data_IF_326549785025
#
_entry.id   IF_326549785025
#
_cell.length_a   1.000
_cell.length_b   1.000
_cell.length_c   1.000
_cell.angle_alpha   90.00
_cell.angle_beta   90.00
_cell.angle_gamma   90.00
#
_symmetry.space_group_name_H-M   'P 1'
#
loop_
_entity.id
_entity.type
_entity.pdbx_description
1 polymer ?
#
# COMPACT_ATOMS: atom_id res chain seq x y z
N UNK A 1 -45.48 -2.14 -13.33
CA UNK A 1 -44.25 -2.25 -12.77
C UNK A 1 -43.70 -3.15 -13.92
N UNK A 2 -42.57 -3.16 -14.08
CA UNK A 2 -41.18 -2.02 -13.59
C UNK A 2 -40.55 -1.37 -14.50
N UNK A 3 -40.22 -0.47 -14.69
CA UNK A 3 -39.18 0.71 -14.95
C UNK A 3 -38.17 0.55 -13.75
N UNK A 4 -38.24 0.18 -12.53
CA UNK A 4 -37.42 0.43 -11.41
C UNK A 4 -36.06 -0.31 -11.38
N UNK A 5 -36.05 -1.46 -11.84
CA UNK A 5 -34.82 -1.98 -11.71
C UNK A 5 -33.85 -1.93 -12.36
N UNK A 6 -33.99 -1.13 -13.37
CA UNK A 6 -32.54 -0.58 -14.43
C UNK A 6 -32.13 0.70 -13.79
N UNK A 7 -32.42 1.31 -12.11
CA UNK A 7 -32.28 2.68 -11.79
C UNK A 7 -30.90 2.33 -10.98
N UNK A 8 -31.46 0.63 -10.13
CA UNK A 8 -30.97 0.31 -9.04
C UNK A 8 -29.37 -0.52 -9.73
N UNK A 9 -29.13 -1.09 -10.91
CA UNK A 9 -27.91 -1.75 -11.32
C UNK A 9 -27.53 -0.24 -12.00
N UNK A 10 -27.69 0.82 -12.64
CA UNK A 10 -26.64 1.96 -12.45
C UNK A 10 -25.62 2.39 -10.82
N UNK A 11 -26.81 2.52 -10.15
CA UNK A 11 -25.90 2.82 -8.56
C UNK A 11 -24.71 2.35 -8.02
N UNK A 12 -24.79 0.72 -8.65
CA UNK A 12 -23.55 -0.10 -8.09
C UNK A 12 -22.91 -0.29 -9.19
N UNK A 13 -22.71 0.32 -10.34
CA UNK A 13 -21.50 0.89 -11.12
C UNK A 13 -20.79 2.45 -10.92
N UNK A 14 -21.34 2.89 -9.46
CA UNK A 14 -20.57 4.15 -9.28
C UNK A 14 -19.25 4.16 -7.96
N UNK A 15 -18.89 2.57 -7.68
CA UNK A 15 -18.09 2.14 -7.38
C UNK A 15 -17.10 1.83 -8.56
N UNK A 16 -17.05 3.24 -9.46
CA UNK A 16 -15.77 3.20 -10.46
C UNK A 16 -14.24 3.58 -9.43
N UNK A 17 -13.80 3.10 -9.97
CA UNK A 17 -11.91 3.13 -9.29
C UNK A 17 -12.24 4.72 -9.47
N UNK A 18 -11.97 4.90 -7.81
CA UNK A 18 -11.60 6.55 -7.41
C UNK A 18 -10.61 7.15 -8.18
N UNK A 19 -10.50 8.11 -9.06
CA UNK A 19 -9.88 9.08 -9.52
C UNK A 19 -9.22 9.54 -8.55
N UNK A 20 -8.41 9.05 -7.93
CA UNK A 20 -7.59 9.29 -6.61
C UNK A 20 -7.36 10.46 -6.67
N UNK A 21 -7.78 11.75 -5.46
CA UNK A 21 -7.16 12.65 -5.57
C UNK A 21 -5.56 13.11 -4.89
N UNK A 22 -5.26 14.06 -4.15
CA UNK A 22 -3.99 13.98 -3.83
C UNK A 22 -4.00 12.85 -2.63
N UNK A 23 -2.63 12.46 -2.64
CA UNK A 23 -2.22 11.72 -1.51
C UNK A 23 -1.12 12.29 -0.96
N UNK A 24 -1.79 12.48 0.86
CA UNK A 24 0.07 12.60 1.38
C UNK A 24 0.28 12.18 2.71
N UNK A 25 1.48 12.55 2.89
CA UNK A 25 1.84 11.63 4.20
C UNK A 25 2.84 12.53 5.26
N UNK A 26 1.99 12.65 6.25
CA UNK A 26 2.40 13.98 7.60
C UNK A 26 3.17 12.97 8.09
N UNK A 27 4.42 13.36 8.65
CA UNK A 27 5.09 13.17 9.84
C UNK A 27 4.73 14.09 11.16
N UNK A 28 3.99 13.47 11.97
CA UNK A 28 3.72 14.17 13.38
C UNK A 28 4.15 13.81 14.23
N UNK A 29 4.45 14.78 15.40
CA UNK A 29 4.75 14.63 16.89
C UNK A 29 3.39 14.54 17.57
N UNK A 30 2.78 13.72 18.13
CA UNK A 30 1.28 13.54 18.68
C UNK A 30 1.96 13.94 20.31
N UNK A 31 1.18 14.55 21.19
CA UNK A 31 1.35 14.65 22.58
C UNK A 31 0.17 14.16 23.21
N UNK A 32 0.41 12.88 24.00
CA UNK A 32 -1.06 12.61 24.46
C UNK A 32 -1.41 13.15 25.88
N UNK A 33 -2.49 13.33 26.50
CA UNK A 33 -2.83 13.74 27.83
C UNK A 33 -2.17 13.47 28.90
N UNK A 34 -1.58 12.11 29.05
CA UNK A 34 -0.84 11.51 30.11
C UNK A 34 0.48 12.15 29.81
N UNK A 35 1.28 12.90 28.94
CA UNK A 35 2.60 13.29 28.67
C UNK A 35 3.39 12.87 27.92
N UNK A 36 2.95 11.51 27.09
CA UNK A 36 3.44 10.77 25.97
C UNK A 36 3.61 11.16 24.93
N UNK A 37 4.92 11.39 24.23
CA UNK A 37 4.93 11.55 23.02
C UNK A 37 5.61 11.01 22.10
N UNK A 38 4.75 10.98 20.75
CA UNK A 38 4.95 10.08 19.78
C UNK A 38 5.56 10.08 18.33
N UNK A 39 6.47 10.19 18.04
CA UNK A 39 6.69 10.43 16.32
C UNK A 39 6.25 9.39 15.52
N UNK A 40 4.97 9.42 14.67
CA UNK A 40 4.74 8.80 13.51
C UNK A 40 4.62 9.51 12.11
N UNK A 41 3.72 8.67 11.64
CA UNK A 41 3.31 9.05 10.33
C UNK A 41 1.94 8.72 10.06
N UNK A 42 1.34 9.76 8.93
CA UNK A 42 -0.36 9.68 9.28
C UNK A 42 -0.56 9.47 7.43
N UNK A 43 -1.28 8.96 7.10
CA UNK A 43 -1.71 8.83 5.80
C UNK A 43 -3.13 9.57 5.40
N UNK A 44 -3.55 10.40 4.44
CA UNK A 44 -4.14 11.13 4.36
C UNK A 44 -4.62 11.19 2.28
N UNK A 45 -5.76 11.27 2.24
CA UNK A 45 -6.69 11.25 1.05
C UNK A 45 -7.51 12.03 0.84
N UNK A 46 -7.36 12.86 0.17
CA UNK A 46 -8.04 14.11 -0.46
C UNK A 46 -8.37 14.29 -1.69
N UNK A 47 -9.20 14.70 -2.00
CA UNK A 47 -9.37 15.84 -3.35
C UNK A 47 -8.86 16.78 -3.21
N UNK A 48 -9.45 17.30 -2.58
CA UNK A 48 -8.24 18.69 -2.32
C UNK A 48 -7.15 18.83 -2.22
N UNK A 49 -6.27 19.85 -2.86
CA UNK A 49 -4.93 19.64 -2.25
C UNK A 49 -4.65 20.77 -0.75
N UNK A 50 -4.06 20.31 -0.46
CA UNK A 50 -3.28 20.60 1.34
C UNK A 50 -2.39 21.88 0.70
N UNK A 51 -2.80 22.83 1.03
CA UNK A 51 -2.11 24.21 1.35
C UNK A 51 -1.70 24.72 2.63
N UNK A 52 -0.30 24.86 2.47
CA UNK A 52 0.68 24.68 3.93
C UNK A 52 0.08 26.50 4.38
N UNK A 53 -0.60 27.12 3.62
CA UNK A 53 -0.30 28.35 4.12
C UNK A 53 -1.82 28.86 4.99
N UNK A 54 -2.77 28.13 4.63
CA UNK A 54 -4.09 28.09 4.97
C UNK A 54 -4.43 26.80 6.26
N UNK A 55 -4.21 25.84 6.20
CA UNK A 55 -4.08 24.06 6.63
C UNK A 55 -2.77 24.24 7.78
N UNK A 56 -2.29 24.66 7.80
CA UNK A 56 -1.10 24.46 9.13
C UNK A 56 -1.62 25.30 9.72
N UNK A 57 -2.53 26.07 10.11
CA UNK A 57 -2.97 26.96 11.31
C UNK A 57 -4.36 25.90 11.40
N UNK A 58 -5.29 25.40 10.48
CA UNK A 58 -6.43 24.52 11.10
C UNK A 58 -5.75 23.40 11.91
N UNK A 59 -5.67 22.46 13.06
CA UNK A 59 -5.53 21.97 13.49
C UNK A 59 -6.05 20.55 12.87
N UNK A 60 -5.17 19.60 12.77
CA UNK A 60 -4.93 18.31 12.02
C UNK A 60 -6.10 17.71 12.43
N UNK A 61 -7.18 17.93 13.76
CA UNK A 61 -8.11 17.35 13.99
C UNK A 61 -9.37 17.76 12.57
N UNK A 62 -9.24 19.53 12.16
CA UNK A 62 -10.38 19.43 11.86
C UNK A 62 -10.59 19.02 10.25
N UNK A 63 -8.81 18.51 9.50
CA UNK A 63 -8.89 18.06 8.73
C UNK A 63 -8.84 16.20 8.22
N UNK A 64 -9.16 15.77 9.76
CA UNK A 64 -9.25 14.58 9.90
C UNK A 64 -10.86 14.09 9.98
N UNK A 65 -11.46 14.89 10.37
CA UNK A 65 -13.28 14.13 10.76
C UNK A 65 -13.59 12.94 11.25
N UNK A 66 -12.57 12.59 11.74
CA UNK A 66 -12.42 11.61 12.60
C UNK A 66 -12.28 11.47 13.88
N UNK A 67 -13.19 10.50 14.88
CA UNK A 67 -12.86 10.59 16.04
C UNK A 67 -11.58 9.30 16.10
N UNK A 68 -11.07 8.59 15.53
CA UNK A 68 -9.93 7.69 15.91
C UNK A 68 -9.06 7.70 14.54
N UNK A 69 -7.36 7.91 14.55
CA UNK A 69 -6.61 8.14 13.34
C UNK A 69 -6.09 6.80 13.17
N UNK A 70 -5.49 6.32 12.33
CA UNK A 70 -4.34 5.18 12.39
C UNK A 70 -3.28 6.08 12.06
N UNK A 71 -2.18 5.72 12.56
CA UNK A 71 -0.57 5.91 12.39
C UNK A 71 0.08 4.95 12.26
N UNK A 72 1.38 5.38 12.27
CA UNK A 72 2.33 4.02 11.68
C UNK A 72 3.58 4.89 12.71
N UNK A 73 4.29 4.19 13.56
CA UNK A 73 5.55 4.73 14.11
C UNK A 73 6.99 4.58 13.20
N UNK A 74 6.70 3.46 12.60
CA UNK A 74 7.84 2.97 11.57
C UNK A 74 7.49 2.74 10.30
N UNK A 75 8.05 3.69 9.53
CA UNK A 75 7.90 3.58 8.01
C UNK A 75 9.35 2.98 7.26
N UNK A 76 9.81 1.80 6.21
CA UNK A 76 10.81 2.17 5.83
C UNK A 76 10.53 2.46 4.37
N UNK A 77 11.02 3.91 3.61
CA UNK A 77 10.74 4.04 2.29
C UNK A 77 11.76 3.72 1.01
N UNK A 78 11.38 2.99 0.39
CA UNK A 78 12.58 2.64 -0.48
C UNK A 78 12.08 2.97 -1.89
N UNK A 79 13.01 3.26 -3.01
CA UNK A 79 13.31 4.20 -4.33
C UNK A 79 13.69 2.26 -5.00
N UNK A 80 12.08 2.18 -5.73
CA UNK A 80 12.13 0.91 -6.61
C UNK A 80 11.70 1.28 -8.22
N UNK A 81 13.13 1.65 -8.84
CA UNK A 81 13.58 2.67 -10.02
C UNK A 81 12.81 3.95 -9.72
N UNK A 82 11.49 4.33 -10.49
CA UNK A 82 10.69 5.16 -10.81
C UNK A 82 9.39 4.94 -10.05
N UNK A 83 9.45 4.03 -9.03
CA UNK A 83 8.32 3.77 -7.92
C UNK A 83 8.80 4.17 -6.50
N UNK A 84 8.31 4.91 -5.81
CA UNK A 84 8.51 5.15 -4.30
C UNK A 84 7.46 4.31 -3.65
N UNK A 85 7.88 3.75 -2.19
CA UNK A 85 6.86 2.64 -1.79
C UNK A 85 7.05 3.02 -0.63
N UNK A 86 6.36 3.40 0.79
CA UNK A 86 6.60 2.92 1.96
C UNK A 86 6.32 1.93 2.64
N UNK A 87 7.02 1.17 3.01
CA UNK A 87 6.43 -0.20 4.29
C UNK A 87 6.67 0.15 5.08
N UNK A 88 5.59 -1.07 5.70
CA UNK A 88 5.68 -0.61 7.36
C UNK A 88 5.06 -2.52 7.36
N UNK A 89 5.05 -2.68 9.07
CA UNK A 89 4.47 -3.87 9.63
C UNK A 89 3.46 -3.64 10.63
N UNK A 90 2.48 -4.47 10.72
CA UNK A 90 1.26 -4.50 11.78
C UNK A 90 1.50 -3.87 13.07
N UNK A 91 2.81 -4.31 13.77
CA UNK A 91 3.68 -4.01 15.04
C UNK A 91 3.70 -2.43 15.15
N UNK A 92 3.69 -1.96 14.27
CA UNK A 92 4.11 -0.47 13.85
C UNK A 92 2.96 0.51 13.63
N UNK A 93 1.88 -0.59 13.68
CA UNK A 93 0.61 0.41 14.15
C UNK A 93 -0.63 0.48 14.63
N UNK A 94 -0.53 1.64 14.81
CA UNK A 94 -1.26 2.06 16.11
C UNK A 94 -2.69 2.37 15.74
N UNK A 95 -3.55 2.54 16.51
CA UNK A 95 -4.98 3.56 16.37
C UNK A 95 -4.69 3.72 17.49
N UNK A 96 -5.17 5.49 17.22
CA UNK A 96 -5.42 6.60 18.47
C UNK A 96 -6.48 7.33 17.98
N UNK A 97 -7.39 7.65 19.47
CA UNK A 97 -8.17 8.27 19.75
C UNK A 97 -7.82 9.96 19.91
N UNK A 98 -8.61 10.54 18.82
CA UNK A 98 -8.54 12.32 19.11
C UNK A 98 -8.50 12.48 20.06
N UNK A 99 -9.60 12.27 20.93
CA UNK A 99 -9.31 12.71 22.21
C UNK A 99 -8.46 12.49 23.21
N UNK A 100 -7.73 11.93 23.07
CA UNK A 100 -6.92 11.26 24.04
C UNK A 100 -5.27 12.50 23.69
N UNK A 101 -5.15 12.93 22.83
CA UNK A 101 -4.26 13.94 22.45
C UNK A 101 -4.49 14.84 23.09
N UNK A 102 -3.60 15.60 23.47
CA UNK A 102 -2.80 17.04 24.19
C UNK A 102 -2.30 17.93 22.90
N UNK A 103 -1.84 17.18 21.94
CA UNK A 103 -1.58 18.13 21.21
C UNK A 103 -0.84 17.26 19.76
N UNK A 104 -0.87 18.02 18.45
CA UNK A 104 -0.83 17.54 17.29
C UNK A 104 0.30 18.73 16.82
N UNK A 105 1.84 18.06 16.37
CA UNK A 105 2.27 18.60 15.19
C UNK A 105 2.57 18.12 14.32
N UNK A 106 2.68 19.32 13.06
CA UNK A 106 3.14 18.21 11.80
C UNK A 106 4.27 19.07 11.69
N UNK A 107 4.98 18.02 11.58
CA UNK A 107 6.81 18.33 11.26
C UNK A 107 7.15 18.50 9.95
N UNK A 108 6.27 17.46 9.01
CA UNK A 108 6.52 18.20 7.33
C UNK A 108 5.45 17.08 6.98
N UNK A 109 5.63 17.06 5.91
CA UNK A 109 4.75 16.03 4.65
C UNK A 109 5.61 15.91 3.62
N UNK A 110 4.97 15.07 2.62
CA UNK A 110 5.19 14.58 1.43
C UNK A 110 3.93 14.32 0.53
N UNK A 111 3.60 14.81 -0.64
CA UNK A 111 2.92 14.39 -1.62
C UNK A 111 3.07 13.25 -2.12
N UNK A 112 2.40 12.07 -2.32
CA UNK A 112 2.55 10.60 -2.68
C UNK A 112 1.72 11.11 -4.12
N UNK A 113 2.31 10.10 -5.15
CA UNK A 113 1.87 9.19 -6.39
C UNK A 113 -0.01 9.00 -5.94
N UNK A 114 -0.49 8.96 -6.52
CA UNK A 114 -1.81 7.93 -6.65
C UNK A 114 -1.97 6.60 -6.82
N UNK A 115 -1.30 6.10 -5.66
CA UNK A 115 -0.78 4.32 -5.84
C UNK A 115 -1.02 4.16 -4.36
N UNK A 116 -1.23 3.06 -4.18
CA UNK A 116 -0.78 2.34 -2.61
C UNK A 116 0.59 2.66 -2.14
N UNK A 117 0.50 3.88 -1.13
CA UNK A 117 2.38 4.27 -1.17
C UNK A 117 2.38 3.83 -0.41
N UNK A 118 1.34 3.17 1.16
CA UNK A 118 2.19 2.30 1.98
C UNK A 118 1.62 0.94 2.17
N UNK A 119 2.50 0.17 2.00
CA UNK A 119 2.61 -1.50 1.98
C UNK A 119 2.84 -2.36 3.48
N UNK A 120 1.93 -2.73 4.15
CA UNK A 120 1.39 -3.28 5.15
C UNK A 120 2.34 -5.07 5.12
N UNK A 121 3.30 -5.23 5.44
CA UNK A 121 4.28 -6.57 5.74
C UNK A 121 4.03 -7.02 6.83
N UNK A 122 4.07 -8.92 6.93
CA UNK A 122 4.35 -9.27 8.24
C UNK A 122 5.14 -9.21 8.53
N UNK A 123 5.75 -9.13 10.28
CA UNK A 123 7.31 -8.84 10.35
C UNK A 123 8.12 -9.31 10.09
N UNK A 124 8.44 -10.48 9.65
CA UNK A 124 9.09 -11.63 8.61
C UNK A 124 9.66 -10.91 7.40
N UNK A 125 8.38 -10.55 6.64
CA UNK A 125 8.97 -9.55 5.67
C UNK A 125 9.30 -8.41 5.49
N UNK A 126 8.92 -7.76 6.96
CA UNK A 126 9.55 -6.51 6.93
C UNK A 126 11.01 -6.28 7.15
N UNK A 127 11.42 -7.65 7.98
CA UNK A 127 12.77 -7.57 8.66
C UNK A 127 13.79 -7.78 6.94
N UNK A 128 13.32 -8.36 5.98
CA UNK A 128 14.22 -8.41 5.06
C UNK A 128 14.14 -7.03 4.19
N UNK A 129 14.08 -6.23 4.38
CA UNK A 129 14.00 -4.52 4.12
C UNK A 129 15.41 -4.42 4.92
N UNK A 130 16.38 -3.74 3.79
CA UNK A 130 17.71 -3.90 3.85
C UNK A 130 18.24 -2.23 4.00
N UNK A 131 19.37 -1.97 4.29
CA UNK A 131 19.92 -0.41 3.84
C UNK A 131 20.15 0.46 2.59
N UNK A 132 20.13 -1.27 1.75
CA UNK A 132 20.58 -1.06 0.29
C UNK A 132 19.73 -1.36 -0.73
N UNK A 133 19.80 -0.33 -1.73
CA UNK A 133 18.46 -1.05 -2.93
C UNK A 133 18.42 -2.21 -3.15
N UNK A 134 17.39 -2.58 -3.51
CA UNK A 134 16.42 -3.98 -3.65
C UNK A 134 17.03 -4.57 -5.18
N UNK A 135 17.12 -5.46 -5.58
CA UNK A 135 16.80 -5.94 -7.33
C UNK A 135 15.30 -5.96 -7.35
N UNK A 136 15.14 -5.83 -8.37
CA UNK A 136 13.46 -5.91 -8.57
C UNK A 136 13.47 -6.15 -10.18
N UNK A 137 12.30 -6.73 -9.56
CA UNK A 137 11.78 -7.88 -11.61
C UNK A 137 10.11 -7.53 -11.47
N UNK A 138 9.77 -7.14 -12.26
CA UNK A 138 8.07 -6.70 -12.89
C UNK A 138 7.60 -8.48 -13.54
N UNK A 139 6.50 -8.40 -13.10
CA UNK A 139 5.88 -9.53 -13.44
C UNK A 139 4.35 -9.40 -13.67
N UNK A 140 4.15 -8.79 -15.39
CA UNK A 140 2.92 -8.78 -15.58
C UNK A 140 2.00 -9.08 -16.43
N UNK A 141 0.82 -9.68 -16.49
CA UNK A 141 -0.17 -10.77 -17.03
C UNK A 141 -1.50 -9.89 -16.95
N UNK A 142 -1.99 -9.37 -18.49
CA UNK A 142 -2.67 -8.30 -18.65
C UNK A 142 -4.48 -9.57 -18.65
N UNK A 143 -4.44 -10.28 -18.67
CA UNK A 143 -5.60 -11.24 -18.65
C UNK A 143 -5.87 -11.60 -17.11
N UNK A 144 -4.93 -11.69 -16.15
CA UNK A 144 -5.15 -12.16 -14.91
C UNK A 144 -5.36 -10.64 -14.22
N UNK A 145 -4.79 -9.09 -14.51
CA UNK A 145 -4.69 -8.19 -13.73
C UNK A 145 -4.51 -7.26 -14.70
N UNK A 146 -4.99 -5.83 -15.06
CA UNK A 146 -5.37 -5.45 -16.47
C UNK A 146 -4.26 -4.02 -15.86
N UNK A 147 -4.12 -3.65 -14.96
CA UNK A 147 -3.28 -2.62 -14.61
C UNK A 147 -2.34 -2.78 -13.19
N UNK A 148 -2.12 -4.37 -12.60
CA UNK A 148 -1.50 -4.82 -11.42
C UNK A 148 -0.21 -5.74 -12.19
N UNK A 149 0.51 -5.36 -11.24
CA UNK A 149 2.04 -6.30 -11.40
C UNK A 149 2.46 -6.86 -10.03
N UNK A 150 2.95 -7.71 -10.21
CA UNK A 150 3.79 -8.66 -9.14
C UNK A 150 5.21 -8.11 -9.11
N UNK A 151 5.75 -7.56 -8.10
CA UNK A 151 6.94 -7.19 -7.77
C UNK A 151 7.73 -8.18 -7.30
N UNK A 152 8.40 -8.72 -7.67
CA UNK A 152 9.73 -9.60 -6.97
C UNK A 152 10.62 -8.30 -6.12
N UNK A 153 10.80 -8.54 -4.48
CA UNK A 153 12.15 -7.53 -4.48
C UNK A 153 12.88 -8.46 -3.78
N UNK A 154 14.32 -8.06 -3.55
CA UNK A 154 15.32 -9.09 -2.74
C UNK A 154 16.85 -8.40 -2.74
N UNK A 155 16.50 -7.51 -1.62
CA UNK A 155 17.96 -7.39 -0.79
C UNK A 155 19.23 -7.91 -0.70
N UNK A 156 19.26 -8.92 -1.39
CA UNK A 156 20.73 -9.96 -1.16
C UNK A 156 20.97 -10.05 -2.72
N UNK A 157 21.83 -9.70 -2.82
CA UNK A 157 22.84 -9.48 -4.33
C UNK A 157 23.17 -10.55 -5.04
N UNK A 158 23.58 -11.43 -4.30
CA UNK A 158 23.75 -13.06 -5.14
C UNK A 158 22.42 -13.84 -5.67
N UNK A 159 21.01 -13.23 -5.24
CA UNK A 159 20.21 -13.74 -5.62
C UNK A 159 19.60 -13.63 -7.26
N UNK A 160 19.03 -14.36 -8.03
CA UNK A 160 18.59 -14.46 -9.49
C UNK A 160 17.09 -14.79 -9.15
N UNK A 161 16.66 -13.33 -9.72
CA UNK A 161 15.20 -12.93 -9.83
C UNK A 161 14.73 -13.27 -11.42
N UNK A 162 15.53 -13.42 -11.78
CA UNK A 162 15.20 -13.68 -13.47
C UNK A 162 14.81 -15.01 -13.54
N UNK A 163 15.42 -16.03 -12.73
CA UNK A 163 14.77 -17.30 -12.51
C UNK A 163 13.55 -17.34 -12.05
N UNK A 164 13.15 -16.75 -11.21
CA UNK A 164 11.46 -16.74 -10.67
C UNK A 164 10.88 -15.85 -11.00
N UNK A 165 11.30 -14.98 -11.50
CA UNK A 165 10.42 -14.23 -12.73
C UNK A 165 9.31 -15.05 -14.16
N UNK A 166 10.28 -15.74 -14.46
CA UNK A 166 10.13 -16.44 -15.67
C UNK A 166 9.05 -17.76 -15.22
N UNK A 167 9.82 -18.65 -14.24
CA UNK A 167 9.00 -19.49 -13.72
C UNK A 167 7.24 -19.23 -13.04
N UNK A 168 7.23 -17.69 -12.52
CA UNK A 168 5.93 -17.45 -12.78
C UNK A 168 5.46 -16.77 -13.56
N UNK A 169 6.05 -16.24 -14.37
CA UNK A 169 4.86 -15.58 -15.43
C UNK A 169 4.51 -17.40 -15.97
N UNK A 170 5.53 -17.99 -16.61
CA UNK A 170 5.13 -19.40 -17.45
C UNK A 170 3.37 -19.88 -16.70
N UNK A 171 3.51 -20.06 -15.14
CA UNK A 171 2.42 -20.24 -14.73
C UNK A 171 1.08 -19.74 -14.54
N UNK A 172 1.61 -18.32 -14.79
CA UNK A 172 0.41 -17.25 -15.24
C UNK A 172 -0.22 -17.24 -16.35
N UNK A 173 0.67 -17.36 -17.22
CA UNK A 173 -0.11 -17.76 -18.51
C UNK A 173 -0.67 -19.34 -18.85
N UNK A 174 -0.57 -20.05 -18.12
CA UNK A 174 -1.42 -21.18 -17.98
C UNK A 174 -2.13 -21.15 -17.54
N UNK A 175 -2.77 -20.49 -16.18
CA UNK A 175 -4.26 -19.81 -15.65
C UNK A 175 -4.60 -18.61 -16.35
N UNK A 176 -3.93 -18.23 -16.94
CA UNK A 176 -4.86 -17.06 -17.74
C UNK A 176 -5.64 -17.73 -19.08
N UNK A 177 -5.11 -18.67 -19.40
CA UNK A 177 -6.23 -19.45 -20.52
C UNK A 177 -7.34 -19.94 -20.21
N UNK A 178 -7.89 -20.06 -18.74
CA UNK A 178 -9.26 -20.36 -18.51
C UNK A 178 -9.64 -19.82 -17.01
N UNK A 179 -9.44 -18.54 -16.67
CA UNK A 179 -9.19 -17.77 -15.61
C UNK A 179 -10.71 -18.00 -14.37
N UNK A 180 -11.30 -18.58 -15.05
CA UNK A 180 -12.87 -18.16 -14.48
C UNK A 180 -12.99 -19.67 -14.05
N UNK A 181 -12.05 -20.68 -14.23
CA UNK A 181 -12.39 -21.97 -13.50
C UNK A 181 -10.89 -22.59 -12.88
N UNK A 182 -9.82 -21.68 -12.60
CA UNK A 182 -8.53 -21.59 -12.19
C UNK A 182 -8.75 -20.66 -11.04
N UNK A 183 -9.59 -19.66 -10.97
CA UNK A 183 -8.82 -18.56 -10.04
C UNK A 183 -8.49 -18.66 -8.76
N UNK A 184 -9.32 -19.88 -8.22
CA UNK A 184 -8.81 -20.43 -6.85
C UNK A 184 -7.37 -21.56 -7.02
N UNK A 185 -7.44 -22.35 -8.12
CA UNK A 185 -5.72 -22.93 -8.13
C UNK A 185 -4.74 -21.52 -7.93
N UNK A 186 -4.95 -20.73 -8.99
CA UNK A 186 -3.94 -19.34 -9.10
C UNK A 186 -3.82 -18.74 -7.86
N UNK A 187 -4.77 -18.52 -7.04
CA UNK A 187 -4.79 -17.84 -5.59
C UNK A 187 -3.98 -18.87 -4.76
N UNK A 188 -4.15 -19.94 -4.84
CA UNK A 188 -3.33 -20.92 -3.52
C UNK A 188 -2.16 -21.28 -4.28
N UNK A 189 -1.81 -21.13 -5.27
CA UNK A 189 -0.55 -21.26 -6.40
C UNK A 189 0.62 -19.86 -5.27
N UNK A 190 0.04 -18.85 -5.52
CA UNK A 190 0.75 -17.65 -5.64
C UNK A 190 0.79 -17.13 -4.10
N UNK A 191 -0.04 -17.59 -3.14
CA UNK A 191 0.03 -17.69 -1.59
C UNK A 191 1.03 -18.86 -1.38
N UNK A 192 1.43 -19.78 -1.76
CA UNK A 192 2.54 -21.09 -1.83
C UNK A 192 4.00 -20.23 -2.43
N UNK A 193 3.69 -20.06 -3.31
CA UNK A 193 4.85 -19.43 -3.91
C UNK A 193 5.71 -18.10 -3.31
N UNK A 194 4.58 -17.20 -2.68
CA UNK A 194 5.21 -15.80 -1.63
C UNK A 194 5.48 -16.23 -0.70
N UNK A 195 5.12 -18.05 0.07
CA UNK A 195 5.96 -18.37 1.06
C UNK A 195 7.00 -19.19 0.97
N UNK A 196 7.12 -19.73 0.22
CA UNK A 196 8.70 -20.18 -0.75
C UNK A 196 9.46 -19.43 -0.89
N UNK A 197 9.22 -18.31 -1.64
CA UNK A 197 10.08 -17.39 -1.92
C UNK A 197 10.60 -16.50 -1.04
N UNK A 198 9.84 -16.42 -0.13
CA UNK A 198 10.13 -15.41 1.13
C UNK A 198 11.17 -16.32 2.02
N UNK A 199 10.39 -17.75 2.63
CA UNK A 199 11.26 -18.24 3.40
C UNK A 199 12.11 -18.66 2.93
N UNK A 200 12.69 -19.55 1.66
CA UNK A 200 13.88 -20.15 1.20
C UNK A 200 15.12 -18.74 0.36
N UNK A 201 14.33 -18.46 -0.62
CA UNK A 201 15.42 -17.33 -0.89
C UNK A 201 14.86 -15.86 -0.51
N UNK A 202 14.45 -15.48 0.36
CA UNK A 202 14.76 -14.02 1.17
C UNK A 202 13.69 -13.22 -0.05
N UNK A 203 13.15 -13.48 -1.20
CA UNK A 203 12.84 -12.97 -1.75
C UNK A 203 11.02 -12.40 -1.47
N UNK A 204 10.68 -11.09 -1.60
CA UNK A 204 9.24 -10.30 -1.10
C UNK A 204 8.72 -10.51 -2.65
N UNK A 205 7.54 -11.03 -2.28
CA UNK A 205 6.58 -10.66 -3.60
C UNK A 205 5.75 -9.50 -3.14
N UNK A 206 5.00 -8.04 -3.63
CA UNK A 206 4.43 -7.54 -3.57
C UNK A 206 3.61 -7.24 -4.80
N UNK A 207 1.96 -6.69 -4.92
CA UNK A 207 1.76 -6.37 -5.63
C UNK A 207 1.35 -4.78 -5.86
N UNK A 208 1.66 -4.79 -7.26
CA UNK A 208 1.50 -2.64 -7.19
C UNK A 208 0.67 -2.94 -8.52
N UNK A 209 -0.09 -1.71 -8.43
CA UNK A 209 -1.44 -1.68 -9.16
C UNK A 209 -1.54 0.02 -9.50
N UNK A 210 -0.80 0.61 -10.84
CA UNK A 210 -0.88 2.02 -11.77
C UNK A 210 -2.67 2.09 -11.50
N UNK A 211 -3.03 3.25 -12.10
CA UNK A 211 -4.68 4.27 -12.37
C UNK A 211 -4.75 3.59 -13.77
N UNK A 212 -5.54 3.42 -13.79
CA UNK A 212 -6.25 2.78 -15.78
C UNK A 212 -6.57 4.12 -16.31
#
# INVERSE_FOLDING_TARGET
MQPFITIISLLTTLFSYADAGNIYRFNLELELKNGVILNSYYYHYSYDKYDENTDYGERLENLLNKDNITIYTLIQTENLGELQLDFTSSNYKIEIDLNSLKKIRIINYSELEVFYPLVELSQKEFLLIGSNNPKIEFIYNQKISENCNYVLLCWNSKTDLSKHKKEISDELILFSKNLSSTQNQLHKYLSLKKEELLTKYSILIINHCSAL
#
